data_IF_035316484080
#
_entry.id   IF_035316484080
#
_cell.length_a   1.000
_cell.length_b   1.000
_cell.length_c   1.000
_cell.angle_alpha   90.00
_cell.angle_beta   90.00
_cell.angle_gamma   90.00
#
_symmetry.space_group_name_H-M   'P 1'
#
loop_
_entity.id
_entity.type
_entity.pdbx_description
1 polymer ?
#
# COMPACT_ATOMS: atom_id res chain seq x y z
N UNK A 1 4.66 12.14 -13.92
CA UNK A 1 5.03 10.45 -13.05
C UNK A 1 5.67 9.54 -14.06
N UNK A 2 6.33 8.88 -12.40
CA UNK A 2 7.81 8.26 -13.18
C UNK A 2 7.05 7.05 -13.87
N UNK A 3 6.56 6.46 -13.93
CA UNK A 3 5.74 5.49 -15.08
C UNK A 3 5.71 5.53 -16.51
N UNK A 4 5.84 6.74 -16.61
CA UNK A 4 5.58 7.30 -18.35
C UNK A 4 7.44 7.11 -18.74
N UNK A 5 8.27 7.11 -17.73
CA UNK A 5 9.32 7.11 -18.28
C UNK A 5 9.78 5.31 -18.25
N UNK A 6 9.91 4.61 -17.77
CA UNK A 6 9.76 3.49 -17.39
C UNK A 6 9.46 2.79 -18.79
N UNK A 7 8.72 2.77 -19.32
CA UNK A 7 7.69 1.81 -19.68
C UNK A 7 8.06 2.16 -21.52
N UNK A 8 8.74 3.40 -21.97
CA UNK A 8 9.30 3.75 -22.92
C UNK A 8 10.28 3.45 -23.41
N UNK A 9 10.44 2.55 -22.79
CA UNK A 9 11.98 1.43 -23.18
C UNK A 9 11.59 0.00 -22.57
N UNK A 10 12.12 -1.05 -23.01
CA UNK A 10 11.55 -2.46 -23.44
C UNK A 10 11.81 -2.89 -21.76
N UNK A 11 11.62 -2.18 -20.72
CA UNK A 11 11.82 -2.78 -19.20
C UNK A 11 10.94 -3.52 -18.51
N UNK A 12 10.87 -4.89 -18.26
CA UNK A 12 9.96 -5.21 -17.34
C UNK A 12 9.89 -4.78 -16.07
N UNK A 13 8.87 -4.11 -15.58
CA UNK A 13 8.47 -3.27 -14.51
C UNK A 13 8.01 -4.33 -13.30
N UNK A 14 8.71 -4.08 -12.76
CA UNK A 14 8.30 -4.36 -11.00
C UNK A 14 7.61 -3.97 -10.05
N UNK A 15 6.51 -4.00 -9.42
CA UNK A 15 6.31 -3.58 -8.24
C UNK A 15 6.03 -4.22 -6.67
N UNK A 16 6.75 -3.48 -6.03
CA UNK A 16 6.51 -4.27 -4.53
C UNK A 16 5.56 -3.28 -3.55
N UNK A 17 4.32 -4.36 -3.47
CA UNK A 17 3.32 -3.92 -2.54
C UNK A 17 3.71 -3.99 -0.98
N UNK A 18 3.88 -3.51 -0.21
CA UNK A 18 3.61 -3.54 1.25
C UNK A 18 2.36 -3.12 2.22
N UNK A 19 1.64 -4.65 2.65
CA UNK A 19 0.61 -4.01 3.39
C UNK A 19 0.20 -4.47 4.62
N UNK A 20 0.34 -3.82 6.05
CA UNK A 20 0.01 -3.63 7.18
C UNK A 20 -1.03 -3.42 7.90
N UNK A 21 -1.40 -3.88 8.87
CA UNK A 21 -2.79 -3.54 9.54
C UNK A 21 -2.70 -1.81 9.89
N UNK A 22 -3.50 -1.35 9.63
CA UNK A 22 -3.18 0.46 9.53
C UNK A 22 -3.19 0.64 11.17
N UNK A 23 -3.69 -0.05 11.80
CA UNK A 23 -3.17 0.43 13.62
C UNK A 23 -2.01 0.29 13.93
N UNK A 24 -1.40 -0.95 13.29
CA UNK A 24 -0.08 -1.14 13.48
C UNK A 24 1.24 0.00 12.88
N UNK A 25 0.61 0.13 11.48
CA UNK A 25 1.40 1.25 10.92
C UNK A 25 1.22 2.61 11.29
N UNK A 26 0.09 2.89 11.93
CA UNK A 26 0.28 4.47 12.46
C UNK A 26 0.73 4.88 13.85
N UNK A 27 1.06 3.44 14.22
CA UNK A 27 2.03 3.58 15.90
C UNK A 27 3.32 3.82 15.14
N UNK A 28 3.89 2.68 13.96
CA UNK A 28 5.05 2.99 13.19
C UNK A 28 5.38 4.44 12.80
N UNK A 29 4.36 4.69 12.18
CA UNK A 29 4.07 6.53 11.56
C UNK A 29 4.56 7.46 13.09
N UNK A 30 3.70 7.43 13.78
CA UNK A 30 3.87 8.49 14.73
C UNK A 30 4.96 8.48 15.82
N UNK A 31 5.45 7.21 16.45
CA UNK A 31 6.60 7.20 16.90
C UNK A 31 7.91 7.17 15.76
N UNK A 32 7.73 7.44 14.39
CA UNK A 32 8.98 7.78 13.64
C UNK A 32 8.45 9.44 13.66
N UNK A 33 7.70 9.73 13.88
CA UNK A 33 7.61 11.11 13.81
C UNK A 33 8.32 12.10 14.95
N UNK A 34 8.23 11.62 16.01
CA UNK A 34 8.16 12.19 17.41
C UNK A 34 10.20 11.56 17.26
N UNK A 35 10.69 10.42 16.76
CA UNK A 35 12.03 10.63 16.53
C UNK A 35 12.52 11.52 15.61
N UNK A 36 12.27 11.58 14.67
CA UNK A 36 12.54 12.47 13.06
C UNK A 36 11.82 13.81 12.77
N UNK A 37 11.00 13.70 13.84
CA UNK A 37 10.26 15.56 13.64
C UNK A 37 9.42 15.78 12.11
N UNK A 38 9.63 14.31 11.24
CA UNK A 38 8.96 14.14 10.17
C UNK A 38 7.64 13.33 10.11
N UNK A 39 6.50 14.51 10.44
CA UNK A 39 4.97 14.20 10.73
C UNK A 39 4.76 13.48 9.17
N UNK A 40 3.36 13.11 9.33
CA UNK A 40 2.21 11.89 7.85
C UNK A 40 1.40 12.42 8.24
N UNK A 41 0.98 13.77 7.45
CA UNK A 41 -0.79 14.48 7.74
C UNK A 41 -1.55 12.88 7.90
N UNK A 42 -2.80 12.77 8.62
CA UNK A 42 -3.69 12.00 8.87
C UNK A 42 -4.18 11.59 7.92
N UNK A 43 -4.80 12.72 7.05
CA UNK A 43 -5.58 12.88 5.62
C UNK A 43 -4.55 11.89 4.60
N UNK A 44 -3.14 11.92 4.48
CA UNK A 44 -2.27 11.49 3.47
C UNK A 44 -2.53 9.43 4.17
N UNK A 45 -2.14 9.55 5.35
CA UNK A 45 -2.34 8.54 5.72
C UNK A 45 -3.94 7.81 5.14
N UNK A 46 -4.83 8.01 5.50
CA UNK A 46 -6.02 7.30 5.49
C UNK A 46 -5.88 7.18 3.55
N UNK A 47 -5.50 8.33 2.36
CA UNK A 47 -6.04 8.41 1.52
C UNK A 47 -4.59 7.33 1.13
N UNK A 48 -3.41 6.98 1.69
CA UNK A 48 -2.88 5.80 1.19
C UNK A 48 -3.05 4.53 1.36
N UNK A 49 -4.55 4.15 2.68
CA UNK A 49 -4.84 3.02 2.41
C UNK A 49 -5.98 2.24 1.51
N UNK A 50 -6.61 3.70 1.28
CA UNK A 50 -8.07 3.46 0.32
C UNK A 50 -7.49 3.70 -1.13
N UNK A 51 -6.65 4.36 -1.71
CA UNK A 51 -6.24 4.76 -2.73
C UNK A 51 -5.05 4.08 -3.23
N UNK A 52 -4.03 3.67 -2.71
CA UNK A 52 -2.95 2.92 -3.28
C UNK A 52 -3.56 1.60 -4.31
N UNK A 53 -4.32 0.49 -3.34
CA UNK A 53 -4.67 -0.43 -3.54
C UNK A 53 -5.19 -0.20 -5.43
N UNK A 54 -6.61 0.29 -4.63
CA UNK A 54 -7.07 1.00 -6.33
C UNK A 54 -6.48 1.35 -7.49
N UNK A 55 -5.30 2.09 -7.01
CA UNK A 55 -4.40 2.86 -8.25
C UNK A 55 -3.38 1.53 -8.28
N UNK A 56 -3.29 0.40 -7.52
CA UNK A 56 -2.48 -0.97 -8.18
C UNK A 56 -3.40 -2.00 -9.17
N UNK A 57 -4.56 -2.06 -9.17
CA UNK A 57 -5.84 -2.25 -9.80
C UNK A 57 -5.90 -1.69 -11.37
N UNK A 58 -5.99 -0.55 -11.34
CA UNK A 58 -6.23 -0.05 -12.47
C UNK A 58 -4.40 0.25 -13.09
N UNK A 59 -3.15 -0.02 -12.44
CA UNK A 59 -2.19 -0.20 -13.21
C UNK A 59 -1.94 -1.56 -13.84
N UNK A 60 -2.32 -2.91 -12.95
CA UNK A 60 -2.55 -4.09 -13.80
C UNK A 60 -3.49 -3.85 -14.89
N UNK A 61 -4.53 -3.59 -14.63
CA UNK A 61 -5.84 -3.52 -15.51
C UNK A 61 -5.10 -3.02 -17.22
N UNK A 62 -4.75 -1.64 -17.02
CA UNK A 62 -4.03 -0.65 -18.11
C UNK A 62 -3.06 -1.95 -18.56
N UNK A 63 -2.04 -2.57 -17.91
CA UNK A 63 -0.58 -2.63 -18.47
C UNK A 63 -0.33 -4.11 -18.93
N UNK A 64 -1.12 -4.72 -17.82
CA UNK A 64 -1.47 -6.14 -17.82
C UNK A 64 0.15 -7.22 -17.60
N UNK A 65 0.54 -7.72 -18.45
CA UNK A 65 1.58 -8.72 -18.56
C UNK A 65 2.98 -7.62 -18.31
N UNK A 66 3.07 -6.81 -18.68
CA UNK A 66 3.97 -5.39 -18.74
C UNK A 66 4.24 -5.33 -17.26
N UNK A 67 4.07 -5.64 -16.10
CA UNK A 67 3.81 -5.14 -14.98
C UNK A 67 3.76 -6.83 -14.05
N UNK A 68 4.79 -6.73 -13.51
CA UNK A 68 4.25 -7.52 -12.13
C UNK A 68 4.27 -6.95 -10.98
N UNK A 69 3.56 -7.53 -9.82
CA UNK A 69 3.19 -7.40 -8.45
C UNK A 69 3.32 -8.47 -7.87
N UNK A 70 4.12 -7.84 -6.64
CA UNK A 70 4.42 -9.06 -5.70
C UNK A 70 3.83 -8.16 -4.45
N UNK A 71 3.47 -8.71 -3.85
CA UNK A 71 2.96 -8.02 -2.68
C UNK A 71 3.15 -8.64 -1.28
N UNK A 72 3.44 -8.35 -0.02
CA UNK A 72 3.78 -8.44 1.25
C UNK A 72 2.70 -7.74 2.18
N UNK A 73 1.95 -9.05 2.77
CA UNK A 73 0.98 -8.61 3.94
C UNK A 73 1.19 -9.19 4.87
N UNK A 74 1.36 -8.29 6.05
CA UNK A 74 1.39 -7.99 7.18
C UNK A 74 2.62 -8.52 7.69
N UNK A 75 3.01 -8.92 8.72
CA UNK A 75 4.13 -8.70 9.32
C UNK A 75 5.36 -9.85 10.33
N UNK A 76 6.75 -10.15 9.82
CA UNK A 76 7.24 -11.28 11.01
C UNK A 76 7.06 -12.23 10.68
N UNK A 77 6.55 -13.14 11.42
CA UNK A 77 6.23 -14.65 11.53
C UNK A 77 4.67 -14.62 10.70
N UNK A 78 3.68 -13.43 10.46
CA UNK A 78 2.22 -13.42 9.83
C UNK A 78 2.50 -13.03 8.72
N UNK A 79 3.81 -12.43 8.17
CA UNK A 79 3.72 -11.75 6.66
C UNK A 79 3.22 -13.31 5.44
N UNK A 80 2.49 -12.78 4.69
CA UNK A 80 2.47 -13.54 3.63
C UNK A 80 2.31 -12.96 2.49
N UNK A 81 3.21 -13.34 1.30
CA UNK A 81 3.73 -13.08 0.21
C UNK A 81 3.34 -13.64 -1.37
N UNK A 82 2.73 -13.05 -2.06
CA UNK A 82 2.04 -12.93 -3.14
C UNK A 82 2.73 -12.11 -3.95
N UNK A 83 3.53 -13.59 -4.86
CA UNK A 83 3.98 -13.22 -6.23
C UNK A 83 3.35 -13.14 -7.43
N UNK A 84 3.26 -12.07 -8.37
CA UNK A 84 2.79 -11.62 -9.30
C UNK A 84 1.25 -11.82 -9.50
N UNK A 85 0.84 -11.36 -7.70
CA UNK A 85 -0.48 -10.75 -7.50
C UNK A 85 -1.40 -9.90 -9.07
N UNK A 86 -2.27 -11.13 -9.38
CA UNK A 86 -3.14 -10.41 -9.92
C UNK A 86 -4.29 -9.48 -9.34
N UNK A 87 -4.48 -9.31 -8.26
CA UNK A 87 -4.96 -8.35 -7.35
C UNK A 87 -4.54 -8.51 -6.13
N UNK A 88 -4.12 -7.02 -5.71
CA UNK A 88 -4.09 -6.88 -4.56
C UNK A 88 -4.96 -7.05 -3.47
N UNK A 89 -6.20 -6.05 -3.82
CA UNK A 89 -7.27 -5.47 -3.51
C UNK A 89 -8.21 -7.16 -2.45
N UNK A 90 -7.85 -8.65 -3.44
CA UNK A 90 -8.71 -9.56 -3.75
C UNK A 90 -7.83 -10.60 -1.91
N UNK A 91 -6.62 -9.89 -2.00
CA UNK A 91 -5.71 -10.18 -0.43
C UNK A 91 -5.90 -9.42 0.36
N UNK A 92 -6.47 -8.53 0.87
CA UNK A 92 -6.48 -7.43 1.51
C UNK A 92 -8.15 -7.42 2.38
N UNK A 93 -7.93 -7.88 3.61
CA UNK A 93 -9.25 -7.19 4.67
C UNK A 93 -9.88 -6.74 4.30
N UNK A 94 -11.35 -7.00 4.44
CA UNK A 94 -11.93 -6.45 4.03
C UNK A 94 -12.66 -5.46 5.16
N UNK A 95 -12.20 -5.05 6.20
CA UNK A 95 -12.17 -3.91 7.02
C UNK A 95 -11.70 -2.69 6.72
N UNK A 96 -11.19 -2.54 5.87
CA UNK A 96 -10.23 -1.41 5.39
C UNK A 96 -11.42 -0.16 5.09
N UNK A 97 -11.71 0.43 5.87
CA UNK A 97 -12.99 1.74 5.39
C UNK A 97 -12.21 3.22 6.37
N UNK A 98 -13.02 3.95 5.39
CA UNK A 98 -13.09 4.96 6.16
C UNK A 98 -13.14 5.65 7.72
N UNK A 99 -13.61 5.04 7.80
CA UNK A 99 -14.33 5.47 9.17
C UNK A 99 -13.53 4.26 10.19
N UNK A 100 -13.26 3.33 10.19
CA UNK A 100 -11.77 2.82 10.86
C UNK A 100 -10.73 3.47 11.01
N UNK A 101 -10.13 3.55 9.26
CA UNK A 101 -8.66 4.39 9.59
C UNK A 101 -9.11 5.57 10.22
N UNK A 102 -10.05 6.64 10.66
CA UNK A 102 -10.57 7.55 11.21
C UNK A 102 -10.53 7.53 12.75
N UNK A 103 -11.18 6.71 12.96
CA UNK A 103 -10.94 5.97 14.75
C UNK A 103 -9.24 5.71 14.81
N UNK A 104 -8.73 4.83 13.88
CA UNK A 104 -7.60 5.04 14.22
C UNK A 104 -6.35 5.79 14.45
N UNK A 105 -6.28 7.00 13.41
CA UNK A 105 -5.80 8.14 13.36
C UNK A 105 -6.14 9.36 15.04
N UNK A 106 -7.44 9.10 14.88
CA UNK A 106 -7.97 9.80 16.31
C UNK A 106 -7.83 9.28 17.71
N UNK A 107 -7.13 7.66 17.53
CA UNK A 107 -6.80 7.34 19.12
C UNK A 107 -8.05 6.44 19.34
N UNK A 108 -9.17 6.68 18.89
CA UNK A 108 -10.13 5.67 19.01
C UNK A 108 -10.62 4.22 19.14
#
# INVERSE_FOLDING_TARGET
MVEKRALNHDYSVRIVYTYVDPEIDWRFVTQRAIKTGRQVPEKAFINGFLNIPQNIEDILNKYGDRIEIDMYAGLGSQQHIYHGAKSVIAHLPSDISRDRLEAIVNGK
#
